data_IF_539778911268
#
_entry.id   IF_539778911268
#
_cell.length_a   1.000
_cell.length_b   1.000
_cell.length_c   1.000
_cell.angle_alpha   90.00
_cell.angle_beta   90.00
_cell.angle_gamma   90.00
#
_symmetry.space_group_name_H-M   'P 1'
#
loop_
_entity.id
_entity.type
_entity.pdbx_description
1 polymer ?
#
# COMPACT_ATOMS: atom_id res chain seq x y z
N UNK A 1 -14.85 10.01 -97.75
CA UNK A 1 -15.45 8.56 -97.41
C UNK A 1 -15.85 8.62 -95.84
N UNK A 2 -17.01 9.27 -95.28
CA UNK A 2 -17.47 8.77 -94.16
C UNK A 2 -18.55 8.14 -94.62
N UNK A 3 -18.68 6.70 -93.54
CA UNK A 3 -19.29 6.00 -93.33
C UNK A 3 -20.15 5.83 -91.89
N UNK A 4 -21.28 6.23 -91.36
CA UNK A 4 -21.82 6.51 -90.36
C UNK A 4 -22.27 4.99 -89.76
N UNK A 5 -21.55 4.87 -88.87
CA UNK A 5 -21.73 3.39 -88.11
C UNK A 5 -23.41 3.45 -87.32
N UNK A 6 -24.20 2.88 -87.72
CA UNK A 6 -25.80 2.95 -87.00
C UNK A 6 -25.26 2.15 -85.86
N UNK A 7 -25.21 2.65 -84.45
CA UNK A 7 -25.25 2.13 -83.27
C UNK A 7 -26.32 1.85 -82.56
N UNK A 8 -27.11 0.42 -82.89
CA UNK A 8 -28.20 0.11 -82.30
C UNK A 8 -28.43 0.04 -80.75
N UNK A 9 -29.28 1.00 -80.20
CA UNK A 9 -29.25 0.67 -79.09
C UNK A 9 -30.57 0.19 -78.35
N UNK A 10 -29.05 -0.87 -77.76
CA UNK A 10 -29.83 -1.56 -76.73
C UNK A 10 -31.02 -1.09 -75.73
N UNK A 11 -31.97 -1.50 -75.86
CA UNK A 11 -33.22 -1.39 -74.87
C UNK A 11 -32.63 -2.12 -73.45
N UNK A 12 -32.51 -0.95 -72.51
CA UNK A 12 -32.37 -2.03 -71.05
C UNK A 12 -33.48 -2.73 -70.92
N UNK A 13 -33.80 -3.89 -70.74
CA UNK A 13 -34.72 -4.38 -70.19
C UNK A 13 -34.85 -4.30 -68.34
N UNK A 14 -35.45 -3.09 -68.58
CA UNK A 14 -36.40 -2.90 -67.07
C UNK A 14 -37.22 -3.83 -67.04
N UNK A 15 -36.52 -5.08 -65.98
CA UNK A 15 -36.78 -6.18 -65.12
C UNK A 15 -38.47 -5.34 -64.32
N UNK A 16 -39.05 -5.23 -64.53
CA UNK A 16 -40.71 -4.92 -63.67
C UNK A 16 -40.67 -6.10 -62.94
N UNK A 17 -40.18 -5.44 -61.85
CA UNK A 17 -40.10 -6.61 -60.33
C UNK A 17 -41.74 -6.42 -59.79
N UNK A 18 -42.06 -7.90 -60.62
CA UNK A 18 -43.83 -7.83 -59.86
C UNK A 18 -43.86 -7.34 -58.15
N UNK A 19 -45.02 -6.80 -58.06
CA UNK A 19 -45.57 -6.23 -56.65
C UNK A 19 -44.51 -7.34 -55.42
N UNK A 20 -45.13 -8.51 -55.69
CA UNK A 20 -44.67 -9.62 -54.70
C UNK A 20 -43.46 -9.50 -55.08
N UNK A 21 -42.48 -9.51 -55.47
CA UNK A 21 -40.79 -9.86 -55.44
C UNK A 21 -40.25 -8.36 -54.58
N UNK A 22 -41.17 -7.27 -54.97
CA UNK A 22 -40.46 -5.77 -53.95
C UNK A 22 -40.71 -6.26 -52.43
N UNK A 23 -42.37 -6.51 -52.50
CA UNK A 23 -42.65 -7.41 -50.92
C UNK A 23 -41.78 -7.95 -50.28
N UNK A 24 -41.38 -8.91 -51.09
CA UNK A 24 -40.37 -10.23 -50.44
C UNK A 24 -39.10 -9.56 -50.30
N UNK A 25 -38.73 -8.60 -50.60
CA UNK A 25 -37.38 -8.13 -50.78
C UNK A 25 -37.12 -6.93 -49.57
N UNK A 26 -38.65 -6.35 -49.30
CA UNK A 26 -38.84 -5.81 -48.22
C UNK A 26 -38.96 -6.02 -46.86
N UNK A 27 -39.86 -6.74 -47.09
CA UNK A 27 -39.47 -8.38 -45.61
C UNK A 27 -38.30 -8.54 -45.17
N UNK A 28 -37.88 -9.18 -46.25
CA UNK A 28 -35.97 -9.63 -46.11
C UNK A 28 -35.15 -8.83 -45.69
N UNK A 29 -35.21 -7.17 -46.00
CA UNK A 29 -34.94 -6.16 -45.44
C UNK A 29 -35.19 -5.71 -43.62
N UNK A 30 -36.58 -5.59 -43.56
CA UNK A 30 -37.06 -5.69 -42.29
C UNK A 30 -36.48 -6.44 -41.63
N UNK A 31 -36.41 -8.43 -42.06
CA UNK A 31 -35.85 -9.38 -40.91
C UNK A 31 -34.57 -9.01 -40.91
N UNK A 32 -33.82 -8.66 -42.01
CA UNK A 32 -32.53 -8.54 -41.52
C UNK A 32 -31.87 -7.33 -40.55
N UNK A 33 -33.20 -6.55 -40.80
CA UNK A 33 -32.62 -5.13 -39.51
C UNK A 33 -32.64 -5.38 -38.25
N UNK A 34 -34.03 -6.13 -38.20
CA UNK A 34 -34.19 -6.42 -36.53
C UNK A 34 -33.28 -7.64 -36.32
N UNK A 35 -32.40 -8.51 -36.79
CA UNK A 35 -31.76 -10.17 -36.50
C UNK A 35 -30.11 -9.14 -36.64
N UNK A 36 -29.65 -7.78 -37.23
CA UNK A 36 -28.88 -7.41 -37.35
C UNK A 36 -28.42 -6.54 -35.57
N UNK A 37 -29.77 -5.76 -35.56
CA UNK A 37 -29.41 -5.10 -34.53
C UNK A 37 -29.63 -5.68 -33.34
N UNK A 38 -30.50 -7.01 -33.15
CA UNK A 38 -30.92 -7.68 -31.82
C UNK A 38 -28.99 -8.38 -31.70
N UNK A 39 -28.16 -8.82 -32.62
CA UNK A 39 -27.09 -9.28 -32.41
C UNK A 39 -25.88 -8.59 -32.38
N UNK A 40 -26.06 -6.94 -32.57
CA UNK A 40 -25.31 -6.25 -32.12
C UNK A 40 -25.77 -5.58 -30.87
N UNK A 41 -26.96 -5.59 -30.32
CA UNK A 41 -27.10 -5.48 -29.05
C UNK A 41 -26.50 -6.19 -27.79
N UNK A 42 -26.55 -7.69 -28.18
CA UNK A 42 -26.36 -8.93 -27.87
C UNK A 42 -24.55 -8.83 -27.27
N UNK A 43 -23.54 -8.16 -28.47
CA UNK A 43 -22.45 -8.26 -28.74
C UNK A 43 -22.06 -6.91 -27.93
N UNK A 44 -22.35 -5.80 -27.78
CA UNK A 44 -22.04 -4.71 -27.54
C UNK A 44 -22.56 -4.91 -25.34
N UNK A 45 -22.52 -5.83 -25.35
CA UNK A 45 -21.87 -6.12 -23.73
C UNK A 45 -20.25 -6.32 -23.62
N UNK A 46 -19.81 -4.64 -23.63
CA UNK A 46 -18.62 -4.67 -23.34
C UNK A 46 -18.20 -5.45 -21.58
N UNK A 47 -17.23 -6.52 -21.92
CA UNK A 47 -16.84 -7.11 -20.75
C UNK A 47 -16.66 -5.95 -19.66
N UNK A 48 -17.64 -6.29 -18.40
CA UNK A 48 -17.08 -5.68 -17.70
C UNK A 48 -16.12 -5.39 -17.09
N UNK A 49 -15.43 -4.50 -17.53
CA UNK A 49 -13.85 -3.64 -16.85
C UNK A 49 -14.19 -3.65 -15.12
N UNK A 50 -14.35 -4.81 -14.50
CA UNK A 50 -14.38 -4.62 -13.08
C UNK A 50 -13.89 -3.57 -12.73
N UNK A 51 -14.06 -2.28 -12.29
CA UNK A 51 -13.17 -1.76 -11.30
C UNK A 51 -12.84 -2.01 -10.17
N UNK A 52 -11.78 -3.31 -9.53
CA UNK A 52 -11.75 -3.55 -9.08
C UNK A 52 -10.80 -2.40 -7.94
N UNK A 53 -11.85 -1.72 -7.18
CA UNK A 53 -11.51 -0.70 -6.27
C UNK A 53 -10.58 -1.59 -5.44
N UNK A 54 -9.05 -1.47 -5.21
CA UNK A 54 -8.17 -2.54 -3.98
C UNK A 54 -8.67 -1.31 -3.18
N UNK A 55 -8.88 -1.59 -2.00
CA UNK A 55 -8.78 -0.95 -1.06
C UNK A 55 -7.20 -0.72 -0.55
N UNK A 56 -6.68 0.94 -0.08
CA UNK A 56 -5.38 0.49 0.10
C UNK A 56 -5.70 -0.34 1.58
N UNK A 57 -4.19 -1.02 1.59
CA UNK A 57 -4.13 -2.43 2.43
C UNK A 57 -2.25 -1.28 3.18
N UNK A 58 -2.44 -1.31 4.70
CA UNK A 58 -1.52 -0.70 5.44
C UNK A 58 -0.91 -1.75 6.07
N UNK A 59 0.26 -2.08 5.78
CA UNK A 59 1.10 -2.75 6.70
C UNK A 59 2.51 -2.45 6.84
N UNK A 60 3.07 -2.73 7.67
CA UNK A 60 4.88 -2.47 7.44
C UNK A 60 5.39 -3.56 8.36
N UNK A 61 7.16 -3.51 8.57
CA UNK A 61 8.21 -4.62 8.20
C UNK A 61 8.76 -3.56 9.01
N UNK A 62 9.53 -4.07 10.40
CA UNK A 62 11.04 -3.97 10.92
C UNK A 62 12.50 -4.27 10.19
N UNK A 63 12.98 -3.67 9.88
CA UNK A 63 14.69 -4.25 9.52
C UNK A 63 15.47 -3.58 10.63
N UNK A 64 16.42 -4.40 10.85
CA UNK A 64 17.30 -4.28 11.74
C UNK A 64 18.45 -5.17 11.48
N UNK A 65 19.42 -4.80 12.57
CA UNK A 65 20.90 -5.63 12.24
C UNK A 65 21.30 -5.48 14.11
N UNK A 66 21.36 -6.86 14.28
CA UNK A 66 21.29 -7.18 15.65
C UNK A 66 22.76 -8.17 15.80
N UNK A 67 23.80 -7.80 16.33
CA UNK A 67 25.10 -8.85 16.40
C UNK A 67 25.08 -9.74 17.68
N UNK A 68 23.69 -9.91 18.62
CA UNK A 68 23.95 -10.16 19.91
C UNK A 68 24.45 -9.21 21.06
N UNK A 69 25.13 -8.31 20.40
CA UNK A 69 25.82 -7.45 21.74
C UNK A 69 25.12 -5.72 21.31
N UNK A 70 25.00 -5.65 19.78
CA UNK A 70 24.55 -4.34 19.81
C UNK A 70 23.80 -4.54 18.32
N UNK A 71 22.61 -3.86 18.98
CA UNK A 71 20.98 -3.64 17.69
C UNK A 71 21.55 -2.30 17.36
N UNK A 72 21.21 -1.68 16.30
CA UNK A 72 21.14 -0.77 15.08
C UNK A 72 20.60 -0.52 13.90
N UNK A 73 20.38 0.02 13.34
CA UNK A 73 19.68 0.14 11.85
C UNK A 73 18.60 -0.12 11.81
N UNK A 74 17.60 0.44 13.23
CA UNK A 74 16.13 -0.13 13.44
C UNK A 74 15.35 0.66 12.82
N UNK A 75 14.54 0.37 11.30
CA UNK A 75 14.02 0.90 10.45
C UNK A 75 12.79 0.13 10.14
N UNK A 76 11.62 1.08 9.96
CA UNK A 76 9.99 0.79 9.70
C UNK A 76 9.97 0.82 8.35
N UNK A 77 10.12 -0.39 7.39
CA UNK A 77 9.46 0.01 6.03
C UNK A 77 7.76 -0.16 5.92
N UNK A 78 7.34 0.67 4.77
CA UNK A 78 5.96 0.62 4.67
C UNK A 78 6.07 -0.65 3.49
N UNK A 79 4.95 -1.40 4.15
CA UNK A 79 4.69 -2.82 2.96
C UNK A 79 3.43 -2.68 2.33
N UNK A 80 2.55 -1.55 2.51
CA UNK A 80 1.53 -1.31 2.63
C UNK A 80 1.34 -0.85 1.21
N UNK A 81 -0.46 -0.01 0.27
CA UNK A 81 -0.50 -0.01 -1.02
C UNK A 81 -0.69 1.52 -1.21
N UNK A 82 -0.47 2.13 0.39
CA UNK A 82 -0.67 3.67 0.17
C UNK A 82 0.13 4.15 1.48
N UNK A 83 0.65 5.34 1.56
CA UNK A 83 1.56 5.91 2.65
C UNK A 83 0.79 6.12 3.68
N UNK A 84 2.03 5.68 4.97
CA UNK A 84 1.63 5.61 6.03
C UNK A 84 2.39 6.32 7.00
N UNK A 85 1.88 6.61 8.31
CA UNK A 85 2.66 6.77 9.17
C UNK A 85 2.92 5.59 10.25
N UNK A 86 3.69 5.86 10.68
CA UNK A 86 4.56 4.69 11.44
C UNK A 86 4.18 4.83 13.20
N UNK A 87 3.85 4.14 14.05
CA UNK A 87 4.17 3.84 15.44
C UNK A 87 4.73 2.64 15.68
N UNK A 88 6.08 2.62 16.31
CA UNK A 88 6.45 1.82 17.17
C UNK A 88 6.35 1.67 18.91
N UNK A 89 6.38 0.26 19.53
CA UNK A 89 6.56 -0.05 20.83
C UNK A 89 8.18 -0.87 20.82
N UNK A 90 8.79 -0.63 21.65
CA UNK A 90 10.27 -1.43 21.90
C UNK A 90 9.97 -1.88 23.40
N UNK A 91 10.15 -3.09 22.89
CA UNK A 91 9.58 -4.24 24.49
C UNK A 91 11.49 -4.77 24.84
N UNK A 92 11.61 -4.95 26.06
CA UNK A 92 12.95 -5.22 26.43
C UNK A 92 12.39 -6.14 27.04
N UNK A 93 13.47 -7.19 27.06
CA UNK A 93 13.15 -8.49 28.09
C UNK A 93 14.75 -9.28 28.08
N UNK A 94 14.93 -9.72 29.60
CA UNK A 94 15.94 -10.51 29.50
C UNK A 94 15.60 -12.12 29.08
N UNK A 95 16.36 -12.97 28.03
CA UNK A 95 15.67 -14.46 28.11
C UNK A 95 17.17 -15.33 28.93
N UNK A 96 16.70 -16.39 29.39
CA UNK A 96 17.46 -17.61 29.96
C UNK A 96 17.98 -18.78 28.84
N UNK A 97 18.75 -19.50 28.98
CA UNK A 97 19.52 -19.99 27.86
C UNK A 97 18.23 -21.27 27.71
N UNK A 98 16.90 -21.07 28.30
CA UNK A 98 15.71 -22.51 27.13
C UNK A 98 14.80 -21.06 26.27
N UNK A 99 15.39 -19.71 26.73
CA UNK A 99 14.10 -18.35 25.94
C UNK A 99 12.97 -17.97 26.83
N UNK A 100 12.94 -18.47 27.91
CA UNK A 100 11.87 -17.98 29.10
C UNK A 100 12.49 -16.63 29.46
N UNK A 101 11.33 -15.61 29.48
CA UNK A 101 11.92 -14.28 29.90
C UNK A 101 12.03 -14.79 31.79
N UNK A 102 13.01 -13.70 31.53
CA UNK A 102 12.80 -13.02 33.26
C UNK A 102 13.12 -12.40 33.75
N UNK A 103 12.57 -11.89 35.12
CA UNK A 103 12.24 -10.38 35.68
C UNK A 103 13.73 -10.08 35.92
N UNK A 104 14.70 -10.39 36.07
CA UNK A 104 16.32 -9.82 36.48
C UNK A 104 16.97 -10.86 35.85
N UNK A 105 18.35 -10.20 36.21
CA UNK A 105 19.77 -11.15 35.82
C UNK A 105 20.72 -10.32 36.71
N UNK A 106 21.49 -11.21 37.02
CA UNK A 106 22.54 -10.38 37.86
C UNK A 106 23.39 -9.29 37.03
N UNK A 107 23.58 -8.39 38.00
CA UNK A 107 23.99 -6.77 37.89
C UNK A 107 25.28 -6.58 36.77
N UNK A 108 25.99 -8.13 36.99
CA UNK A 108 26.95 -8.03 35.56
C UNK A 108 26.38 -8.25 34.02
N UNK A 109 25.01 -8.65 33.39
CA UNK A 109 24.51 -8.23 32.71
C UNK A 109 23.98 -6.67 32.50
N UNK A 110 23.55 -6.21 31.64
CA UNK A 110 23.19 -4.66 31.57
C UNK A 110 23.25 -4.20 30.51
N UNK A 111 22.58 -3.28 30.13
CA UNK A 111 22.29 -2.96 28.54
C UNK A 111 21.94 -1.34 28.84
N UNK A 112 22.25 -0.73 27.56
CA UNK A 112 22.15 0.47 27.09
C UNK A 112 21.42 0.50 25.89
N UNK A 113 20.07 1.19 26.06
CA UNK A 113 19.04 1.96 25.16
C UNK A 113 18.83 3.17 24.73
N UNK A 114 19.13 3.30 23.64
CA UNK A 114 19.25 4.86 23.30
C UNK A 114 18.05 5.35 22.51
N UNK A 115 16.86 5.68 22.42
CA UNK A 115 16.27 6.02 21.00
C UNK A 115 16.06 7.99 21.08
N UNK A 116 16.36 8.36 20.10
CA UNK A 116 16.35 9.93 19.91
C UNK A 116 15.21 9.96 19.11
N UNK A 117 14.66 10.72 20.13
CA UNK A 117 13.05 11.56 19.99
C UNK A 117 13.38 12.87 19.32
N UNK A 118 12.57 13.77 18.80
CA UNK A 118 12.52 14.88 18.23
C UNK A 118 12.82 16.30 20.15
N UNK A 119 12.73 15.30 21.03
CA UNK A 119 13.16 16.57 22.55
C UNK A 119 14.63 16.21 22.54
N UNK A 120 15.27 14.87 22.21
CA UNK A 120 16.87 15.20 22.11
C UNK A 120 17.44 15.27 21.01
N UNK A 121 17.62 15.43 19.97
CA UNK A 121 17.73 15.92 19.37
C UNK A 121 16.34 16.64 18.14
N UNK A 122 16.85 17.90 17.57
CA UNK A 122 15.79 18.49 16.67
C UNK A 122 15.62 17.88 15.20
N UNK A 123 16.50 17.21 14.77
CA UNK A 123 16.79 16.68 13.23
C UNK A 123 15.93 15.36 13.65
N UNK A 124 15.52 14.68 14.57
CA UNK A 124 14.64 12.96 14.64
C UNK A 124 13.58 13.37 13.84
N UNK A 125 13.05 12.48 13.45
CA UNK A 125 11.46 12.55 13.38
C UNK A 125 10.80 11.90 13.50
N UNK A 126 11.19 11.58 15.21
CA UNK A 126 10.49 10.40 16.49
C UNK A 126 9.75 11.23 17.24
N UNK A 127 8.89 11.26 17.53
CA UNK A 127 8.20 11.58 18.46
C UNK A 127 7.66 10.60 19.47
N UNK A 128 8.12 10.82 21.12
CA UNK A 128 7.50 9.76 22.14
C UNK A 128 6.38 10.61 22.83
N UNK A 129 4.90 9.02 22.83
CA UNK A 129 4.10 9.62 23.65
C UNK A 129 3.78 8.16 24.45
N UNK A 130 3.44 8.35 26.00
CA UNK A 130 3.28 6.99 26.74
C UNK A 130 4.06 6.04 26.05
N UNK A 131 3.94 4.79 25.53
CA UNK A 131 5.08 3.87 25.56
C UNK A 131 5.04 3.76 23.75
N UNK A 132 4.78 4.67 23.25
CA UNK A 132 5.11 4.43 21.68
C UNK A 132 6.00 5.52 21.28
N UNK A 133 6.25 5.06 20.34
CA UNK A 133 6.99 6.28 19.15
C UNK A 133 6.83 6.18 18.13
N UNK A 134 6.02 7.33 17.61
CA UNK A 134 5.77 8.09 16.58
C UNK A 134 6.57 8.45 15.11
N UNK A 135 6.55 8.46 14.28
CA UNK A 135 7.48 9.24 12.78
C UNK A 135 6.67 10.02 12.57
N UNK A 136 6.85 11.31 12.70
CA UNK A 136 5.58 12.28 12.51
C UNK A 136 5.93 12.45 10.72
N UNK A 137 7.30 11.91 9.75
CA UNK A 137 6.98 11.91 8.44
C UNK A 137 5.68 11.20 7.65
N UNK A 138 5.00 11.09 6.72
CA UNK A 138 4.20 9.88 5.95
C UNK A 138 5.36 9.31 5.41
N UNK A 139 5.45 7.63 5.48
CA UNK A 139 6.62 7.14 4.99
C UNK A 139 5.80 6.29 3.85
N UNK A 140 6.40 6.81 2.22
CA UNK A 140 5.89 6.23 1.03
C UNK A 140 5.63 4.92 0.46
N UNK A 141 5.13 4.23 0.11
CA UNK A 141 4.67 2.91 -0.52
C UNK A 141 6.26 2.16 -0.68
N UNK A 142 6.84 1.37 0.18
CA UNK A 142 8.25 0.73 -0.05
C UNK A 142 9.58 1.28 0.20
N UNK A 143 9.23 2.83 1.52
CA UNK A 143 9.89 3.77 1.96
C UNK A 143 9.77 2.89 3.33
N UNK A 144 11.06 3.32 4.04
CA UNK A 144 11.74 3.50 4.80
C UNK A 144 11.78 4.33 5.75
N UNK A 145 11.49 4.95 7.50
CA UNK A 145 11.71 5.63 8.31
C UNK A 145 13.45 6.33 8.09
N UNK A 146 13.31 7.47 7.54
CA UNK A 146 14.80 7.95 8.31
C UNK A 146 15.65 7.67 9.47
N UNK A 147 17.25 7.25 9.59
CA UNK A 147 17.29 7.34 10.44
C UNK A 147 17.72 5.66 11.16
N UNK A 148 17.94 5.87 12.13
CA UNK A 148 17.32 4.74 12.88
C UNK A 148 16.64 4.92 14.51
N UNK A 149 15.41 4.31 14.77
CA UNK A 149 14.50 4.56 15.37
C UNK A 149 15.38 4.71 17.42
N UNK A 150 16.49 3.13 17.18
CA UNK A 150 17.03 3.10 18.39
C UNK A 150 17.90 2.55 18.22
N UNK A 151 19.31 2.53 19.43
CA UNK A 151 20.43 1.92 19.15
C UNK A 151 20.54 1.27 20.86
N UNK A 152 21.14 -0.11 20.75
CA UNK A 152 21.09 -0.50 21.51
C UNK A 152 22.62 -1.64 21.97
N UNK A 153 22.99 -0.93 22.53
CA UNK A 153 24.18 -2.36 23.52
C UNK A 153 24.01 -2.99 24.65
N UNK A 154 24.69 -4.17 24.74
CA UNK A 154 24.49 -5.26 25.68
C UNK A 154 25.70 -5.60 26.07
N UNK A 155 25.96 -5.34 27.66
CA UNK A 155 27.17 -5.80 28.27
C UNK A 155 26.88 -7.15 28.92
N UNK A 156 27.67 -8.21 29.10
CA UNK A 156 27.63 -9.31 29.23
C UNK A 156 28.81 -9.34 30.20
N UNK A 157 28.91 -10.33 31.03
CA UNK A 157 29.96 -10.74 31.86
C UNK A 157 31.38 -10.88 31.16
N UNK A 158 32.36 -10.42 31.70
CA UNK A 158 33.63 -10.50 31.36
C UNK A 158 34.30 -11.72 31.12
N UNK A 159 34.68 -12.69 30.06
CA UNK A 159 35.39 -13.97 29.49
C UNK A 159 34.60 -15.35 29.69
N UNK A 160 33.41 -14.77 29.40
CA UNK A 160 31.87 -15.26 29.42
C UNK A 160 32.00 -15.45 27.93
N UNK A 161 32.19 -16.76 27.34
CA UNK A 161 31.82 -16.86 25.88
C UNK A 161 30.39 -17.31 25.07
N UNK A 162 29.64 -17.82 26.25
CA UNK A 162 28.15 -18.13 25.97
C UNK A 162 27.43 -17.77 27.51
N UNK A 163 26.79 -16.46 27.13
CA UNK A 163 26.36 -15.90 27.90
C UNK A 163 24.87 -16.74 29.00
N UNK A 164 24.35 -17.08 29.70
CA UNK A 164 23.72 -17.29 30.29
C UNK A 164 22.42 -16.90 30.07
N UNK A 165 22.31 -15.61 30.09
CA UNK A 165 21.33 -14.88 29.72
C UNK A 165 21.33 -14.00 28.48
N UNK A 166 20.57 -13.75 27.69
CA UNK A 166 20.66 -12.87 26.43
C UNK A 166 19.31 -11.57 26.20
N UNK A 167 20.06 -10.67 25.73
CA UNK A 167 19.03 -9.39 25.46
C UNK A 167 18.16 -9.46 24.23
N UNK A 168 17.05 -9.42 24.80
CA UNK A 168 15.49 -9.75 23.73
C UNK A 168 14.84 -8.11 23.47
N UNK A 169 15.36 -7.54 22.56
CA UNK A 169 15.04 -6.41 22.17
C UNK A 169 13.86 -6.23 21.12
N UNK A 170 12.45 -6.10 21.35
CA UNK A 170 11.66 -6.35 20.44
C UNK A 170 10.50 -5.08 19.74
N UNK A 171 10.77 -4.69 18.40
CA UNK A 171 10.14 -3.54 18.08
C UNK A 171 8.82 -4.15 17.46
N UNK A 172 7.57 -3.98 17.88
CA UNK A 172 6.17 -3.73 17.31
C UNK A 172 5.69 -2.65 16.59
N UNK A 173 6.04 -2.37 15.35
CA UNK A 173 5.44 -1.38 14.82
C UNK A 173 4.23 -1.40 13.63
N UNK A 174 3.38 -0.58 14.20
CA UNK A 174 2.02 -0.47 13.17
C UNK A 174 2.17 0.38 12.31
N UNK A 175 0.97 0.83 11.24
CA UNK A 175 1.02 1.67 10.07
C UNK A 175 -0.13 2.00 10.23
N UNK A 176 -0.26 3.21 9.44
CA UNK A 176 -1.94 3.98 9.32
C UNK A 176 -1.86 4.53 8.12
N UNK A 177 -3.08 4.84 7.40
CA UNK A 177 -3.53 5.70 6.17
C UNK A 177 -2.75 6.95 7.02
N UNK A 178 -2.02 7.47 5.73
CA UNK A 178 -1.42 9.07 6.06
C UNK A 178 -2.56 9.94 5.80
N UNK A 179 -3.61 10.11 4.58
CA UNK A 179 -4.10 10.43 4.48
C UNK A 179 -5.88 9.34 4.00
N UNK A 180 -6.83 9.89 4.59
CA UNK A 180 -7.26 10.97 5.41
C UNK A 180 -6.83 11.38 6.61
N UNK A 181 -7.06 12.13 7.32
CA UNK A 181 -6.70 12.42 8.65
C UNK A 181 -7.70 11.62 9.80
N UNK A 182 -8.73 11.31 9.28
CA UNK A 182 -9.91 10.35 9.67
C UNK A 182 -9.24 8.99 10.49
N UNK A 183 -8.25 8.60 9.43
CA UNK A 183 -7.70 7.40 9.85
C UNK A 183 -6.93 7.34 11.06
N UNK A 184 -5.95 8.12 10.83
CA UNK A 184 -5.30 8.89 12.10
C UNK A 184 -6.18 9.02 13.34
N UNK A 185 -6.75 9.51 13.53
CA UNK A 185 -7.82 9.93 14.39
C UNK A 185 -8.52 8.60 15.06
N UNK A 186 -9.05 7.70 14.01
CA UNK A 186 -9.75 6.29 14.55
C UNK A 186 -8.77 5.40 14.85
N UNK A 187 -7.46 5.23 14.54
CA UNK A 187 -6.52 4.37 15.13
C UNK A 187 -5.75 4.60 15.81
N UNK A 188 -5.57 6.36 16.22
CA UNK A 188 -4.85 6.54 17.59
C UNK A 188 -5.11 7.71 18.57
N UNK A 189 -6.22 8.17 17.86
CA UNK A 189 -7.31 9.05 19.32
C UNK A 189 -7.64 10.19 18.45
N UNK A 190 -8.46 10.96 18.93
CA UNK A 190 -8.95 12.04 18.14
C UNK A 190 -8.09 13.45 18.18
N UNK A 191 -7.36 13.87 19.09
CA UNK A 191 -6.38 14.20 19.10
C UNK A 191 -5.18 14.79 18.27
N UNK A 192 -4.88 13.75 17.84
CA UNK A 192 -4.10 13.44 16.61
C UNK A 192 -4.85 14.27 15.58
N UNK A 193 -3.69 15.11 14.24
CA UNK A 193 -4.36 15.74 13.53
C UNK A 193 -2.93 15.71 12.38
N UNK A 194 -3.01 16.08 11.35
CA UNK A 194 -2.53 16.32 10.46
C UNK A 194 -1.55 18.22 9.84
N UNK A 195 -0.14 18.15 10.13
CA UNK A 195 0.20 19.41 9.85
C UNK A 195 -0.39 19.71 8.38
N UNK A 196 -0.42 21.28 7.71
CA UNK A 196 -0.46 21.41 6.37
C UNK A 196 0.47 21.23 5.55
N UNK A 197 1.79 20.65 5.85
CA UNK A 197 2.88 20.27 5.14
C UNK A 197 3.00 18.69 5.42
N UNK A 198 1.45 17.76 5.78
CA UNK A 198 1.69 16.66 5.47
C UNK A 198 2.54 16.19 6.86
N UNK A 199 3.10 16.64 7.47
CA UNK A 199 3.55 15.80 9.07
C UNK A 199 2.42 15.41 10.08
N UNK A 200 3.09 14.26 10.35
CA UNK A 200 1.65 14.03 11.81
C UNK A 200 2.15 15.35 13.17
N UNK A 201 0.92 15.51 13.53
CA UNK A 201 0.53 16.27 14.83
C UNK A 201 0.49 14.94 16.13
N UNK A 202 1.59 14.75 16.87
CA UNK A 202 1.37 14.14 17.70
C UNK A 202 1.07 14.96 19.59
N UNK A 203 -0.10 14.71 19.92
CA UNK A 203 -0.27 15.46 20.58
C UNK A 203 0.48 15.49 21.88
N UNK A 204 0.65 16.48 22.79
CA UNK A 204 1.50 16.75 23.94
C UNK A 204 0.79 15.82 24.98
N UNK A 205 1.54 15.27 26.19
CA UNK A 205 0.94 14.56 26.99
C UNK A 205 0.47 15.93 27.83
N UNK A 206 -0.92 15.72 28.83
CA UNK A 206 -1.18 17.22 29.66
C UNK A 206 -0.39 16.20 31.06
#
# INVERSE_FOLDING_TARGET
MYQGTYVKKRRKSRTRMNRATVLLMAILMLIGVAAGSTVAYLIDRTEQVANTFEYAKVSCEVTEKFDRKEKKDVKITNTGTTDAYIRAAVVVNWLDSEGNIVPSVPTEYSYNLTITTLKEDPNSNWVEKGKYYYYTLPVAVGGSTEGSLLTCEVKYPEGVKTPEYTLSVEILATAVQSVPEDAVKTAWGTDFSINPDGSLKVPTSN
#
